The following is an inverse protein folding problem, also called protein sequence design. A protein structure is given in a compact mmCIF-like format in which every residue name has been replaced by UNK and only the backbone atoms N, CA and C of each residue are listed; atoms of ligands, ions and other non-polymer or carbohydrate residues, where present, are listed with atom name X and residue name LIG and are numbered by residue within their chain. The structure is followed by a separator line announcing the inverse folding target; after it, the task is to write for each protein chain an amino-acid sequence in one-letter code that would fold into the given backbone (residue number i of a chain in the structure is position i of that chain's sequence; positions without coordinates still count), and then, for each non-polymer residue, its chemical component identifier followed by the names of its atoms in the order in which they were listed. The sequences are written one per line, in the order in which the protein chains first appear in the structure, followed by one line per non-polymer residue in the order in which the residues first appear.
data_IF_429104587020
#
_entry.id   IF_429104587020
#
_cell.length_a   1.000
_cell.length_b   1.000
_cell.length_c   1.000
_cell.angle_alpha   90.00
_cell.angle_beta   90.00
_cell.angle_gamma   90.00
#
_symmetry.space_group_name_H-M   'P 1'
#
loop_
_entity.id
_entity.type
_entity.pdbx_description
1 polymer ?
#
# COMPACT_ATOMS: atom_id res chain seq x y z
N UNK A 1 28.42 -10.96 -0.39
CA UNK A 1 27.36 -10.55 -1.02
C UNK A 1 26.46 -10.03 -0.40
N UNK A 2 26.51 -8.80 -0.14
CA UNK A 2 25.78 -7.58 0.46
C UNK A 2 24.27 -7.70 -0.01
N UNK A 3 23.17 -8.06 0.61
CA UNK A 3 21.77 -7.59 0.17
C UNK A 3 22.19 -6.45 1.03
N UNK A 4 22.51 -5.68 0.48
CA UNK A 4 22.23 -3.55 0.87
C UNK A 4 21.06 -3.37 0.71
N UNK A 5 20.47 -3.48 1.81
CA UNK A 5 19.37 -2.42 1.87
C UNK A 5 19.29 -0.99 0.68
N UNK A 6 19.23 -1.00 0.13
CA UNK A 6 18.93 0.31 -0.87
C UNK A 6 17.53 0.50 -1.55
N UNK A 7 16.56 0.22 -0.79
CA UNK A 7 15.17 0.64 -0.60
C UNK A 7 14.91 2.47 -0.01
N UNK A 8 14.98 3.27 -0.20
CA UNK A 8 14.46 4.64 0.36
C UNK A 8 13.12 4.36 0.02
N UNK A 9 12.76 3.35 1.44
CA UNK A 9 11.15 2.97 2.02
C UNK A 9 10.87 4.28 2.32
N UNK A 10 9.50 4.83 1.48
CA UNK A 10 8.87 6.42 2.49
C UNK A 10 8.15 5.43 2.93
N UNK A 11 8.34 5.75 4.55
CA UNK A 11 7.29 5.14 5.54
C UNK A 11 6.24 6.26 5.37
N UNK A 12 5.56 5.59 5.07
CA UNK A 12 3.85 6.58 4.93
C UNK A 12 3.94 6.20 6.78
N UNK A 13 4.16 6.85 7.81
CA UNK A 13 3.91 6.56 9.36
C UNK A 13 2.13 7.43 9.28
N UNK A 14 1.07 6.90 8.74
CA UNK A 14 -0.17 7.34 9.09
C UNK A 14 -0.80 6.84 9.78
N UNK A 15 -0.89 7.45 11.20
CA UNK A 15 -1.85 6.85 12.44
C UNK A 15 -3.31 7.28 12.34
N UNK A 16 -4.36 6.29 12.08
CA UNK A 16 -5.70 6.41 12.54
C UNK A 16 -6.67 6.99 11.07
N UNK A 17 -7.85 6.60 10.57
CA UNK A 17 -8.30 5.81 11.78
C UNK A 17 -8.67 4.06 11.74
N UNK A 18 -8.65 3.20 12.66
CA UNK A 18 -9.49 1.96 12.51
C UNK A 18 -8.37 0.91 12.81
N UNK A 19 -7.38 1.20 12.52
CA UNK A 19 -6.57 -0.17 12.97
C UNK A 19 -4.81 0.39 12.95
N UNK A 20 -4.65 0.55 14.24
CA UNK A 20 -3.44 1.72 14.53
C UNK A 20 -1.89 0.50 14.04
N UNK A 21 -2.26 -0.48 13.97
CA UNK A 21 -1.98 -1.70 14.06
C UNK A 21 -0.89 -2.05 12.42
N UNK A 22 -1.74 -1.42 11.20
CA UNK A 22 -1.34 -1.44 9.65
C UNK A 22 -0.53 -0.62 9.47
N UNK A 23 0.50 -0.81 8.79
CA UNK A 23 1.40 -0.01 8.35
C UNK A 23 1.49 -0.07 6.44
N UNK A 24 1.68 1.22 5.44
CA UNK A 24 2.23 1.20 4.54
C UNK A 24 3.69 1.35 4.19
N UNK A 25 4.37 1.19 3.14
CA UNK A 25 5.69 1.10 2.98
C UNK A 25 5.68 1.10 1.28
N UNK A 26 6.24 2.35 0.70
CA UNK A 26 6.58 2.19 -0.68
C UNK A 26 7.93 2.06 -1.11
N UNK A 27 8.11 1.47 -2.42
CA UNK A 27 9.92 0.89 -2.63
C UNK A 27 9.97 1.29 -3.83
N UNK A 28 11.36 1.79 -4.22
CA UNK A 28 11.75 1.44 -5.39
C UNK A 28 11.80 0.44 -6.27
N UNK A 29 11.54 -0.69 -5.52
CA UNK A 29 11.59 -1.75 -6.35
C UNK A 29 10.25 -2.29 -6.69
N UNK A 30 9.33 -0.80 -7.31
CA UNK A 30 8.18 -1.11 -7.55
C UNK A 30 6.80 -1.86 -6.49
N UNK A 31 6.87 -1.98 -5.57
CA UNK A 31 6.41 -2.27 -4.89
C UNK A 31 5.69 -1.27 -3.58
N UNK A 32 4.67 -1.78 -3.11
CA UNK A 32 3.95 -1.28 -2.05
C UNK A 32 3.64 -2.73 -1.01
N UNK A 33 4.15 -2.34 -0.04
CA UNK A 33 3.71 -3.25 1.46
C UNK A 33 3.19 -2.89 2.56
N UNK A 34 1.93 -4.14 2.97
CA UNK A 34 1.28 -4.05 3.85
C UNK A 34 1.92 -4.44 5.15
N UNK A 35 1.94 -3.88 6.42
CA UNK A 35 2.61 -4.27 7.02
C UNK A 35 1.52 -4.30 8.53
N UNK A 36 1.59 -5.59 9.70
CA UNK A 36 0.76 -5.62 10.66
C UNK A 36 1.88 -5.19 11.87
N UNK A 37 1.85 -4.38 12.88
CA UNK A 37 2.38 -4.19 14.14
C UNK A 37 2.21 -5.51 15.37
N UNK A 38 1.12 -5.89 14.85
CA UNK A 38 0.28 -7.03 16.10
C UNK A 38 1.67 -7.87 15.78
N UNK A 39 1.68 -8.66 14.59
CA UNK A 39 2.20 -9.68 14.10
C UNK A 39 4.09 -9.66 14.34
N UNK A 40 4.49 -9.41 12.76
CA UNK A 40 5.94 -9.21 12.76
C UNK A 40 6.12 -8.73 11.39
N UNK A 41 7.32 -7.80 11.76
CA UNK A 41 7.87 -6.74 10.44
C UNK A 41 8.80 -7.62 9.87
N UNK A 42 8.97 -8.85 9.92
CA UNK A 42 9.97 -9.75 9.68
C UNK A 42 9.06 -10.38 7.92
N UNK A 43 8.07 -10.02 7.44
CA UNK A 43 7.90 -10.56 6.21
C UNK A 43 6.01 -9.66 6.58
N UNK A 44 6.09 -9.13 5.21
CA UNK A 44 4.76 -8.59 5.02
C UNK A 44 3.02 -8.79 5.08
N UNK A 45 2.23 -8.39 5.59
CA UNK A 45 0.74 -9.00 5.01
C UNK A 45 0.19 -9.49 3.72
N UNK A 46 0.66 -7.93 2.36
CA UNK A 46 0.71 -8.21 1.04
C UNK A 46 1.94 -7.66 1.00
N UNK A 47 2.15 -7.82 -0.48
CA UNK A 47 3.33 -7.13 -1.34
C UNK A 47 2.10 -6.75 -2.56
N UNK A 48 2.08 -5.59 -2.74
CA UNK A 48 1.82 -4.83 -4.32
C UNK A 48 2.47 -5.29 -5.24
N UNK A 49 2.64 -5.81 -5.99
CA UNK A 49 3.54 -5.85 -6.79
C UNK A 49 3.05 -5.53 -8.73
N UNK A 50 1.81 -4.98 -8.34
CA UNK A 50 1.35 -4.76 -10.21
C UNK A 50 1.57 -3.57 -10.62
N UNK A 51 2.72 -2.84 -9.99
CA UNK A 51 3.20 -1.39 -10.85
C UNK A 51 3.96 -1.97 -11.35
N UNK A 52 4.62 -1.61 -12.78
CA UNK A 52 5.42 -1.48 -13.33
C UNK A 52 6.67 -0.08 -12.99
N UNK A 53 6.38 0.36 -12.39
CA UNK A 53 7.25 1.62 -12.07
C UNK A 53 7.22 2.09 -10.66
N UNK A 54 8.32 3.34 -10.33
CA UNK A 54 8.61 3.83 -8.56
C UNK A 54 7.20 4.35 -8.36
N UNK A 55 7.30 3.61 -7.03
CA UNK A 55 6.09 4.55 -5.86
C UNK A 55 6.69 5.06 -4.93
N UNK A 56 6.52 6.76 -5.06
CA UNK A 56 6.95 7.56 -4.71
C UNK A 56 6.52 7.98 -3.01
N UNK A 57 5.18 7.76 -2.71
CA UNK A 57 4.15 8.15 -2.01
C UNK A 57 2.94 7.29 -1.66
N UNK A 58 2.93 6.84 -0.53
CA UNK A 58 1.02 6.41 -0.33
C UNK A 58 0.81 6.89 0.74
N UNK A 59 -0.48 7.19 0.74
CA UNK A 59 -1.37 7.52 2.16
C UNK A 59 -2.68 6.81 2.05
N UNK A 60 -3.15 6.64 3.64
CA UNK A 60 -4.29 5.58 4.04
C UNK A 60 -5.20 7.17 3.50
N UNK A 61 -6.69 6.36 3.17
CA UNK A 61 -7.89 6.85 3.61
C UNK A 61 -7.87 7.55 5.08
N UNK A 62 -8.14 8.83 5.28
CA UNK A 62 -8.13 9.12 6.78
C UNK A 62 -9.69 8.21 7.73
N UNK A 63 -10.48 8.44 7.10
CA UNK A 63 -11.88 7.79 7.52
C UNK A 63 -12.12 6.37 7.19
N UNK A 64 -11.33 5.52 6.27
CA UNK A 64 -11.80 4.30 5.71
C UNK A 64 -10.34 3.31 5.79
N UNK A 65 -10.39 3.06 6.80
CA UNK A 65 -9.34 1.85 6.80
C UNK A 65 -8.96 0.61 5.99
N UNK A 66 -9.74 0.27 5.01
CA UNK A 66 -9.94 0.18 3.61
C UNK A 66 -9.36 0.23 2.48
N UNK A 67 -8.94 1.79 2.51
CA UNK A 67 -8.79 2.57 1.57
C UNK A 67 -7.28 3.02 1.71
N UNK A 68 -6.14 3.11 0.41
CA UNK A 68 -5.56 3.78 0.60
C UNK A 68 -5.04 4.11 -1.33
N UNK A 69 -4.22 5.43 -0.78
CA UNK A 69 -3.80 5.94 -2.01
C UNK A 69 -2.05 5.71 -2.66
N UNK A 70 -2.14 5.42 -3.56
CA UNK A 70 -0.59 5.77 -3.80
C UNK A 70 -0.23 6.42 -5.52
N UNK A 71 1.20 6.99 -5.54
CA UNK A 71 1.31 7.96 -6.63
C UNK A 71 2.95 7.57 -7.24
N UNK A 72 2.86 7.24 -8.39
CA UNK A 72 4.07 6.79 -9.31
C UNK A 72 4.93 7.50 -10.28
N UNK A 73 5.91 7.35 -10.79
CA UNK A 73 6.47 7.91 -11.67
C UNK A 73 6.30 8.45 -12.89
N UNK A 74 5.16 7.70 -13.17
CA UNK A 74 4.25 8.11 -14.61
C UNK A 74 3.61 9.03 -14.39
N UNK A 75 2.95 9.47 -13.00
CA UNK A 75 2.52 10.24 -12.67
C UNK A 75 0.84 9.41 -12.48
N UNK A 76 0.47 8.39 -12.22
CA UNK A 76 -0.70 7.74 -12.12
C UNK A 76 -0.46 7.91 -10.63
N UNK A 77 -2.46 8.09 -10.30
CA UNK A 77 -2.58 7.98 -9.00
C UNK A 77 -3.92 6.63 -9.17
N UNK A 78 -3.19 5.63 -8.32
CA UNK A 78 -4.31 4.96 -7.75
C UNK A 78 -4.66 4.78 -6.21
N UNK A 79 -5.91 4.27 -6.62
CA UNK A 79 -6.72 4.21 -5.34
C UNK A 79 -7.31 2.81 -5.07
N UNK A 80 -7.05 2.37 -3.89
CA UNK A 80 -6.70 0.63 -3.87
C UNK A 80 -7.79 0.27 -2.73
N UNK A 81 -8.96 -0.46 -2.92
CA UNK A 81 -9.91 -1.05 -1.95
C UNK A 81 -9.78 -2.66 -1.53
N UNK A 82 -8.92 -2.27 -0.28
CA UNK A 82 -8.90 -4.09 0.15
C UNK A 82 -10.15 -4.08 0.91
N UNK A 83 -11.16 -3.81 0.83
CA UNK A 83 -12.59 -4.45 1.28
C UNK A 83 -12.96 -5.80 0.31
N UNK A 84 -11.93 -5.04 -1.25
CA UNK A 84 -12.97 -5.84 -2.09
C UNK A 84 -11.69 -6.57 -2.63
N UNK A 85 -10.72 -5.89 -3.54
CA UNK A 85 -9.43 -6.56 -3.95
C UNK A 85 -8.50 -6.36 -3.56
N UNK A 86 -7.30 -7.03 -3.54
CA UNK A 86 -5.77 -6.81 -2.76
C UNK A 86 -5.44 -7.21 -4.18
N UNK A 87 -5.24 -7.81 -5.18
CA UNK A 87 -4.67 -8.16 -6.41
C UNK A 87 -4.65 -6.68 -7.28
N UNK A 88 -5.82 -5.69 -7.85
CA UNK A 88 -5.93 -4.68 -8.38
C UNK A 88 -6.18 -3.19 -7.78
N UNK A 89 -5.93 -2.57 -8.18
CA UNK A 89 -6.57 -1.02 -7.49
C UNK A 89 -7.50 -1.00 -8.24
N UNK A 90 -8.59 -0.12 -7.00
CA UNK A 90 -10.08 -0.29 -7.50
C UNK A 90 -10.00 0.83 -8.49
N UNK A 91 -9.25 1.94 -8.79
CA UNK A 91 -8.81 3.26 -9.46
C UNK A 91 -7.71 3.27 -9.91
N UNK A 92 -7.24 3.40 -11.18
CA UNK A 92 -6.45 4.06 -11.62
C UNK A 92 -6.69 5.48 -12.50
N UNK A 93 -6.40 6.60 -11.89
CA UNK A 93 -6.06 7.81 -12.67
C UNK A 93 -4.64 8.42 -12.99
N UNK A 94 -4.76 9.44 -13.91
CA UNK A 94 -3.62 9.87 -14.35
C UNK A 94 -2.72 9.91 -15.28
N UNK A 95 -1.79 9.55 -15.23
CA UNK A 95 -0.37 9.42 -15.96
C UNK A 95 -0.25 10.24 -17.48
N UNK A 96 0.62 10.30 -18.10
CA UNK A 96 0.75 11.57 -19.41
C UNK A 96 0.29 10.90 -20.65
N UNK A 97 -0.64 12.15 -21.18
CA UNK A 97 -1.29 12.25 -21.98
C UNK A 97 -0.13 11.67 -23.67
N UNK A 98 -0.93 11.09 -24.79
CA UNK A 98 -0.09 10.62 -25.50
C UNK A 98 0.56 11.60 -26.03
N UNK A 99 2.18 10.86 -26.08
CA UNK A 99 3.24 12.09 -26.84
C UNK A 99 3.98 13.35 -25.96
N UNK A 100 3.42 13.16 -24.63
CA UNK A 100 4.15 13.78 -23.42
C UNK A 100 4.87 13.40 -23.00
N UNK A 101 6.04 13.69 -22.26
CA UNK A 101 7.14 12.96 -21.50
C UNK A 101 6.67 12.88 -20.18
N UNK A 102 6.56 11.74 -19.21
CA UNK A 102 5.65 11.51 -18.29
C UNK A 102 6.25 12.70 -17.11
N UNK A 103 5.54 12.57 -16.02
CA UNK A 103 5.01 13.74 -14.75
C UNK A 103 5.23 13.04 -13.77
N UNK A 104 5.81 12.89 -12.71
CA UNK A 104 6.58 11.72 -11.67
C UNK A 104 5.63 12.59 -10.49
N UNK A 105 4.00 11.90 -10.21
CA UNK A 105 3.86 12.38 -8.93
C UNK A 105 4.79 11.62 -7.78
N UNK A 106 4.95 13.43 -7.19
CA UNK A 106 6.12 12.65 -5.62
C UNK A 106 5.32 12.43 -4.20
N UNK A 107 3.81 12.68 -4.19
CA UNK A 107 3.44 13.56 -3.05
C UNK A 107 1.95 13.17 -3.30
N UNK A 108 0.76 12.72 -2.34
CA UNK A 108 -0.23 12.51 -2.11
C UNK A 108 -0.76 13.09 -0.74
N UNK A 109 -1.82 13.30 -0.30
CA UNK A 109 -2.47 13.55 0.71
C UNK A 109 -3.95 14.19 0.86
N UNK A 110 -4.46 13.39 1.92
CA UNK A 110 -5.92 13.36 2.06
C UNK A 110 -6.23 15.16 2.92
N UNK A 111 -7.15 15.33 2.01
CA UNK A 111 -8.27 15.63 3.52
C UNK A 111 -8.73 15.24 4.44
N UNK A 112 -8.64 16.13 5.40
CA UNK A 112 -9.65 14.94 6.87
C UNK A 112 -10.42 14.62 7.04
N UNK A 113 -11.15 15.04 5.76
CA UNK A 113 -12.57 14.85 5.58
C UNK A 113 -12.58 13.64 4.63
N UNK A 114 -11.60 12.92 4.01
CA UNK A 114 -11.39 12.10 3.29
C UNK A 114 -12.00 12.16 1.55
N UNK A 115 -12.80 13.62 1.65
CA UNK A 115 -13.09 13.41 0.46
C UNK A 115 -12.87 14.25 -0.49
N UNK A 116 -11.43 14.54 -0.51
CA UNK A 116 -10.78 15.18 -1.37
C UNK A 116 -8.84 14.99 -1.49
N UNK A 117 -8.17 14.68 -2.18
CA UNK A 117 -6.92 14.17 -2.35
C UNK A 117 -6.11 15.16 -3.46
N UNK A 118 -5.18 15.58 -2.60
CA UNK A 118 -3.76 16.73 -3.47
C UNK A 118 -2.74 15.87 -3.94
N UNK A 119 -2.62 16.29 -4.98
CA UNK A 119 -1.00 15.04 -5.32
C UNK A 119 -0.67 16.70 -5.86
N UNK A 120 0.98 16.02 -5.44
CA UNK A 120 2.50 17.60 -6.10
C UNK A 120 2.91 16.69 -7.23
N UNK A 121 3.76 17.11 -8.04
CA UNK A 121 4.13 16.29 -9.47
C UNK A 121 5.93 17.05 -9.34
N UNK A 122 6.66 16.41 -10.01
CA UNK A 122 8.02 16.76 -10.47
C UNK A 122 8.37 18.09 -10.77
N UNK A 123 6.69 18.47 -11.45
CA UNK A 123 7.37 20.47 -11.82
C UNK A 123 7.06 20.90 -11.35
N UNK A 124 6.18 20.98 -9.90
CA UNK A 124 5.93 21.28 -8.87
C UNK A 124 4.31 22.45 -9.01
N UNK A 125 3.16 21.38 -10.05
CA UNK A 125 1.99 21.31 -9.95
C UNK A 125 1.55 20.83 -8.96
N UNK A 126 0.20 21.36 -8.65
CA UNK A 126 -0.57 20.97 -7.27
C UNK A 126 -2.20 20.32 -8.21
N UNK A 127 -2.75 19.30 -7.66
CA UNK A 127 -3.63 19.14 -8.28
C UNK A 127 -4.67 18.38 -7.38
N UNK A 128 -5.91 18.94 -7.10
CA UNK A 128 -6.75 18.39 -6.37
C UNK A 128 -7.81 17.81 -6.68
N UNK A 129 -8.22 16.39 -6.28
CA UNK A 129 -8.78 15.28 -6.58
C UNK A 129 -9.83 15.31 -5.79
N UNK A 130 -11.23 15.36 -5.97
CA UNK A 130 -12.62 15.15 -5.93
C UNK A 130 -12.96 13.27 -5.34
N UNK A 131 -13.17 12.81 -4.73
CA UNK A 131 -13.37 11.63 -3.99
C UNK A 131 -15.07 11.41 -4.33
N UNK A 132 -15.55 10.32 -5.26
CA UNK A 132 -16.86 10.06 -5.42
C UNK A 132 -17.22 9.62 -3.82
N UNK A 133 -18.71 9.54 -3.80
CA UNK A 133 -19.48 9.69 -2.40
C UNK A 133 -19.62 7.56 -2.19
N UNK A 134 -19.46 7.66 -3.40
CA UNK A 134 -19.76 6.41 -3.41
C UNK A 134 -18.93 4.96 -3.06
N UNK A 135 -17.53 5.82 -2.95
CA UNK A 135 -15.88 5.49 -2.50
C UNK A 135 -15.82 5.42 -0.89
N UNK A 136 -16.51 6.68 -0.92
CA UNK A 136 -16.54 7.14 0.81
C UNK A 136 -17.36 6.47 1.62
N UNK A 137 -17.95 5.54 1.20
CA UNK A 137 -19.10 4.56 2.26
C UNK A 137 -17.99 3.24 2.42
N UNK A 138 -17.98 2.97 3.21
CA UNK A 138 -17.41 1.05 3.73
C UNK A 138 -19.27 0.97 4.00
N UNK A 139 -19.78 0.13 3.09
CA UNK A 139 -20.89 -0.46 3.14
C UNK A 139 -20.58 -1.49 4.70
N UNK A 140 -21.86 -1.79 5.32
CA UNK A 140 -21.41 -2.63 6.37
C UNK A 140 -21.00 -3.73 6.80
N UNK A 141 -20.80 -4.36 5.24
CA UNK A 141 -19.91 -5.79 4.61
C UNK A 141 -18.44 -5.43 4.18
N UNK A 142 -18.43 -4.27 4.10
CA UNK A 142 -17.00 -4.37 3.21
C UNK A 142 -15.91 -3.90 5.19
N UNK A 143 -16.54 -3.46 5.74
CA UNK A 143 -15.97 -3.31 6.48
C UNK A 143 -15.54 -4.77 7.77
N UNK A 144 -16.33 -5.24 7.62
CA UNK A 144 -16.22 -6.87 7.94
C UNK A 144 -15.50 -7.98 7.52
N UNK A 145 -16.21 -7.85 5.96
CA UNK A 145 -14.85 -8.34 4.80
C UNK A 145 -13.26 -7.70 4.87
N UNK A 146 -13.22 -6.72 4.97
CA UNK A 146 -11.64 -6.49 5.38
C UNK A 146 -11.02 -6.65 6.65
N UNK A 147 -12.13 -6.86 7.66
CA UNK A 147 -11.30 -7.28 9.33
C UNK A 147 -11.13 -8.57 9.03
N UNK A 148 -11.90 -9.36 8.40
CA UNK A 148 -11.50 -10.69 8.09
C UNK A 148 -10.71 -10.89 7.38
N UNK A 149 -10.26 -10.61 6.41
CA UNK A 149 -9.07 -10.77 5.56
C UNK A 149 -8.14 -10.26 6.49
N UNK A 150 -7.62 -9.14 6.68
CA UNK A 150 -6.86 -8.83 7.78
C UNK A 150 -6.64 -10.21 8.60
N UNK A 151 -7.69 -10.59 9.14
CA UNK A 151 -6.69 -11.73 10.25
C UNK A 151 -6.83 -13.25 9.47
N UNK A 152 -7.45 -13.40 8.19
CA UNK A 152 -6.84 -14.57 7.56
C UNK A 152 -5.60 -14.66 6.96
N UNK A 153 -5.13 -13.42 6.67
CA UNK A 153 -4.13 -12.72 5.98
C UNK A 153 -2.67 -13.59 6.82
N UNK A 154 -1.97 -14.44 5.78
CA UNK A 154 -0.77 -14.73 6.26
C UNK A 154 0.62 -13.95 5.80
N UNK A 155 1.44 -13.86 6.60
CA UNK A 155 2.75 -12.95 5.55
C UNK A 155 3.22 -13.58 4.50
N UNK A 156 3.53 -12.60 3.43
CA UNK A 156 3.43 -13.88 1.92
C UNK A 156 4.77 -14.31 2.26
N UNK A 157 4.96 -15.58 1.50
CA UNK A 157 6.15 -16.78 2.26
C UNK A 157 5.95 -16.85 3.73
N UNK A 158 5.16 -17.14 4.34
CA UNK A 158 5.14 -17.77 6.05
C UNK A 158 5.95 -19.08 5.39
N UNK A 159 6.64 -20.05 6.34
CA UNK A 159 7.72 -21.29 5.77
C UNK A 159 5.91 -21.80 6.37
N UNK A 160 5.70 -23.05 5.48
CA UNK A 160 4.96 -23.89 5.68
C UNK A 160 5.23 -24.63 7.02
N UNK A 161 3.94 -24.80 7.84
CA UNK A 161 4.76 -25.61 8.92
C UNK A 161 5.48 -27.07 9.27
N UNK A 162 6.09 -27.05 7.91
CA UNK A 162 6.60 -28.21 7.65
C UNK A 162 8.35 -27.95 7.88
N UNK A 163 8.24 -26.40 7.80
CA UNK A 163 9.87 -26.14 7.43
C UNK A 163 10.55 -25.61 9.02
N UNK A 164 9.88 -25.28 9.82
CA UNK A 164 10.06 -25.50 11.17
C UNK A 164 10.58 -26.11 12.01
N UNK A 165 9.64 -26.86 11.55
CA UNK A 165 10.58 -28.13 12.00
C UNK A 165 11.74 -29.25 12.03
N UNK A 166 11.93 -29.01 9.95
CA UNK A 166 13.51 -29.16 9.34
C UNK A 166 14.50 -28.42 9.92
N UNK A 167 14.22 -27.49 10.50
CA UNK A 167 15.33 -26.04 10.37
C UNK A 167 15.72 -26.44 12.35
N UNK A 168 14.59 -26.81 13.14
CA UNK A 168 15.38 -27.36 14.63
C UNK A 168 15.60 -28.68 14.58
N UNK A 169 15.39 -29.87 13.69
CA UNK A 169 16.24 -30.80 12.99
C UNK A 169 17.99 -30.79 13.01
N UNK A 170 18.31 -29.84 12.48
CA UNK A 170 19.40 -29.35 12.13
C UNK A 170 20.44 -29.17 12.56
N UNK A 171 20.27 -28.26 13.74
CA UNK A 171 20.63 -27.76 14.87
C UNK A 171 20.87 -28.53 16.06
N UNK A 172 20.77 -29.96 16.05
CA UNK A 172 20.95 -30.83 17.43
C UNK A 172 22.13 -32.14 16.68
N UNK A 173 22.15 -32.10 14.81
CA UNK A 173 23.07 -33.15 14.71
C UNK A 173 24.78 -32.38 13.92
N UNK A 174 25.80 -31.27 14.22
CA UNK A 174 26.71 -31.16 13.65
C UNK A 174 27.41 -30.76 15.19
#
# INVERSE_FOLDING_TARGET
TEKEASALSIFAFVPFCGFPDLLLSTSVDWTVKLWSAKRSFAQPLKTFDDFEVYIYDAAWHPTNPALFSCVDGEGHIDLWNLANDWETPAIRVGGTEHGMPPVAKNKVVWSSDGRRMVTGDAKGNVEVWALASELLQLRGDEAANFERQIEEAKPDNAPSNVDIANDISMEFTE
#
